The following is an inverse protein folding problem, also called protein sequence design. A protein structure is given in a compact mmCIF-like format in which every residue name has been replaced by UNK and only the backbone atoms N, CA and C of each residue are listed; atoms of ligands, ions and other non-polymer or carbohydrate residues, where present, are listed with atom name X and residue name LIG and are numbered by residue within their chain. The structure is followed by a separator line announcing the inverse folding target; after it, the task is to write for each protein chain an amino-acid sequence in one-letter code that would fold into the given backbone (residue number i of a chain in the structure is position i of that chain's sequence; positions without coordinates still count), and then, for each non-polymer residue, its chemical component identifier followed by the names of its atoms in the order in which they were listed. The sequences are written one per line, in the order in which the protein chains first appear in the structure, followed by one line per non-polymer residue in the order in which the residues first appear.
data_IF_072051388754
#
_entry.id   IF_072051388754
#
_cell.length_a   1.000
_cell.length_b   1.000
_cell.length_c   1.000
_cell.angle_alpha   90.00
_cell.angle_beta   90.00
_cell.angle_gamma   90.00
#
_symmetry.space_group_name_H-M   'P 1'
#
loop_
_entity.id
_entity.type
_entity.pdbx_description
1 polymer ?
#
# COMPACT_ATOMS: atom_id res chain seq x y z
N UNK A 1 16.59 9.79 9.92
CA UNK A 1 15.63 9.44 9.88
C UNK A 1 15.62 7.49 9.92
N UNK A 2 15.28 7.38 8.78
CA UNK A 2 15.75 5.90 8.07
C UNK A 2 16.26 4.81 9.35
N UNK A 3 17.30 5.05 9.34
CA UNK A 3 18.81 4.04 10.71
C UNK A 3 17.89 4.28 11.79
N UNK A 4 17.74 5.29 12.61
CA UNK A 4 17.20 5.49 13.97
C UNK A 4 15.50 4.81 13.67
N UNK A 5 14.70 4.61 12.70
CA UNK A 5 13.52 3.71 12.62
C UNK A 5 14.18 2.08 12.29
N UNK A 6 15.12 1.99 11.45
CA UNK A 6 15.54 0.46 11.81
C UNK A 6 16.27 -0.02 12.88
N UNK A 7 16.58 0.73 13.69
CA UNK A 7 17.26 0.53 15.14
C UNK A 7 16.30 0.00 16.31
N UNK A 8 15.07 0.96 16.13
CA UNK A 8 14.02 0.75 17.20
C UNK A 8 13.40 0.01 16.53
N UNK A 9 12.81 -0.29 15.96
CA UNK A 9 12.00 -1.21 15.13
C UNK A 9 11.81 -2.98 14.98
N UNK A 10 13.24 -2.91 13.94
CA UNK A 10 13.75 -4.28 12.97
C UNK A 10 14.06 -5.23 14.57
N UNK A 11 13.80 -6.58 14.74
CA UNK A 11 13.57 -7.36 15.67
C UNK A 11 12.64 -6.87 17.08
N UNK A 12 11.71 -6.16 16.70
CA UNK A 12 10.61 -5.49 17.89
C UNK A 12 9.25 -5.60 17.49
N UNK A 13 9.27 -5.50 16.12
CA UNK A 13 7.72 -5.99 15.27
C UNK A 13 8.15 -7.45 14.20
N UNK A 14 6.79 -8.15 13.91
CA UNK A 14 7.30 -8.88 13.32
C UNK A 14 7.32 -8.46 11.95
N UNK A 15 6.66 -7.29 11.33
CA UNK A 15 7.03 -6.55 9.84
C UNK A 15 6.88 -5.18 10.45
N UNK A 16 8.24 -4.87 9.30
CA UNK A 16 8.01 -3.53 9.45
C UNK A 16 8.53 -2.50 8.02
N UNK A 17 7.73 -1.62 7.84
CA UNK A 17 7.69 -1.23 6.04
C UNK A 17 7.59 0.32 6.20
N UNK A 18 8.80 0.56 5.35
CA UNK A 18 8.97 1.85 4.52
C UNK A 18 8.07 2.98 4.33
N UNK A 19 7.55 3.98 4.49
CA UNK A 19 6.76 4.14 3.17
C UNK A 19 7.41 5.98 2.91
N UNK A 20 7.56 5.58 1.33
CA UNK A 20 7.27 5.08 0.34
C UNK A 20 8.38 4.81 -0.59
N UNK A 21 8.14 3.79 -1.55
CA UNK A 21 9.33 3.65 -2.78
C UNK A 21 9.78 5.29 -3.38
N UNK A 22 8.07 5.65 -4.29
CA UNK A 22 8.09 6.83 -4.89
C UNK A 22 7.65 8.01 -4.36
N UNK A 23 7.95 8.88 -3.94
CA UNK A 23 7.32 10.22 -4.16
C UNK A 23 6.11 9.98 -4.66
N UNK A 24 4.75 10.64 -3.78
CA UNK A 24 4.03 11.02 -4.93
C UNK A 24 3.31 12.55 -5.39
N UNK A 25 3.49 12.07 -6.84
CA UNK A 25 3.40 13.65 -7.66
C UNK A 25 2.81 14.97 -7.06
N UNK A 26 3.38 15.88 -7.40
CA UNK A 26 2.63 17.23 -6.28
C UNK A 26 1.15 17.04 -7.14
N UNK A 27 1.63 16.90 -8.59
CA UNK A 27 0.35 17.28 -10.17
C UNK A 27 -0.44 16.14 -9.88
N UNK A 28 -0.29 15.09 -9.55
CA UNK A 28 -1.46 14.35 -8.84
C UNK A 28 -1.87 14.66 -8.17
N UNK A 29 -3.39 15.05 -8.45
CA UNK A 29 -4.59 14.99 -6.96
C UNK A 29 -4.62 14.23 -6.62
N UNK A 30 -4.21 14.18 -4.88
CA UNK A 30 -5.00 12.67 -3.88
C UNK A 30 -6.13 13.19 -3.86
N UNK A 31 -6.43 12.42 -4.50
CA UNK A 31 -8.30 12.15 -4.59
C UNK A 31 -8.94 12.52 -3.27
N UNK A 32 -8.16 12.41 -1.96
CA UNK A 32 -8.70 12.96 -0.94
C UNK A 32 -7.68 14.19 -1.09
N UNK A 33 -8.76 15.31 -0.87
CA UNK A 33 -8.00 16.76 -0.46
C UNK A 33 -8.88 17.56 0.27
N UNK A 34 -8.59 17.38 1.51
CA UNK A 34 -8.75 18.65 2.09
C UNK A 34 -6.86 19.20 2.84
N UNK A 35 -6.73 20.02 2.07
CA UNK A 35 -5.07 20.63 2.04
C UNK A 35 -4.62 20.75 3.16
N UNK A 36 -5.44 21.12 4.44
CA UNK A 36 -5.20 21.83 5.45
C UNK A 36 -6.00 20.05 6.68
N UNK A 37 -7.25 19.81 6.51
CA UNK A 37 -7.78 19.51 7.64
C UNK A 37 -7.52 17.75 7.93
N UNK A 38 -7.22 17.32 7.51
CA UNK A 38 -7.02 15.57 7.67
C UNK A 38 -5.32 15.99 8.19
N UNK A 39 -5.06 15.19 9.69
CA UNK A 39 -4.13 16.20 10.04
C UNK A 39 -2.55 15.23 9.71
N UNK A 40 -1.34 16.07 9.34
CA UNK A 40 -0.14 15.78 9.40
C UNK A 40 0.60 14.60 8.71
N UNK A 41 0.20 13.24 8.49
CA UNK A 41 0.20 11.75 8.31
C UNK A 41 0.39 11.65 6.76
N UNK A 42 -0.53 12.37 5.80
CA UNK A 42 -0.71 12.51 4.30
C UNK A 42 0.31 13.22 3.85
N UNK A 43 0.91 14.00 4.15
CA UNK A 43 1.97 15.04 3.87
C UNK A 43 3.70 14.14 3.24
N UNK A 44 3.51 13.08 4.15
CA UNK A 44 4.68 12.12 4.18
C UNK A 44 4.61 11.39 2.75
N UNK A 45 3.46 11.25 1.60
CA UNK A 45 3.91 10.89 0.76
C UNK A 45 4.59 11.46 -0.76
N UNK A 46 4.43 12.51 -0.31
CA UNK A 46 5.26 13.74 -1.27
C UNK A 46 6.71 13.78 -1.21
N UNK A 47 6.85 13.21 0.16
CA UNK A 47 8.20 13.31 0.91
C UNK A 47 9.19 11.92 0.97
N UNK A 48 8.23 11.05 1.75
CA UNK A 48 9.39 9.92 2.03
C UNK A 48 9.48 8.83 1.30
N UNK A 49 9.10 9.31 -0.04
CA UNK A 49 9.81 8.34 -1.35
C UNK A 49 11.47 8.19 -1.07
N UNK A 50 11.70 6.80 -1.03
CA UNK A 50 13.21 6.73 -1.23
C UNK A 50 13.43 6.91 -2.65
N UNK A 51 12.76 7.39 -3.62
CA UNK A 51 12.95 7.73 -4.90
C UNK A 51 12.05 9.46 -5.13
N UNK A 52 12.43 10.08 -5.92
CA UNK A 52 11.95 11.01 -6.14
C UNK A 52 10.80 10.72 -7.02
N UNK A 53 9.86 11.61 -7.60
CA UNK A 53 8.83 11.46 -8.60
C UNK A 53 8.85 11.02 -9.62
N UNK A 54 10.20 11.34 -10.22
CA UNK A 54 11.37 11.07 -11.34
C UNK A 54 11.94 9.56 -11.79
N UNK A 55 11.71 9.19 -9.91
CA UNK A 55 12.42 7.93 -9.94
C UNK A 55 14.19 8.13 -9.59
N UNK A 56 14.85 9.39 -9.54
CA UNK A 56 16.18 9.74 -9.52
C UNK A 56 15.91 9.60 -7.84
N UNK A 57 16.98 8.60 -7.44
CA UNK A 57 17.19 8.37 -6.01
C UNK A 57 17.29 9.34 -4.86
N UNK A 58 17.30 8.93 -3.74
CA UNK A 58 17.72 10.11 -2.77
C UNK A 58 18.57 9.62 -1.96
N UNK A 59 19.22 10.06 -0.94
CA UNK A 59 20.50 9.82 0.32
C UNK A 59 19.44 8.46 1.03
N UNK A 60 18.96 8.50 1.57
CA UNK A 60 17.69 7.37 2.25
C UNK A 60 17.46 6.18 1.54
N UNK A 61 17.64 5.78 0.30
CA UNK A 61 17.77 4.82 -0.38
C UNK A 61 19.32 3.66 -0.10
N UNK A 62 20.42 4.42 0.29
CA UNK A 62 21.55 3.62 0.15
C UNK A 62 21.47 3.25 1.65
N UNK A 63 20.89 3.76 2.50
CA UNK A 63 20.58 3.49 3.97
C UNK A 63 19.67 2.41 4.22
N UNK A 64 18.56 2.21 3.06
CA UNK A 64 17.90 1.56 3.34
C UNK A 64 17.84 0.42 2.88
N UNK A 65 18.84 -0.18 1.54
CA UNK A 65 19.20 -1.25 1.38
C UNK A 65 20.25 -2.19 2.46
N UNK A 66 20.75 -1.16 3.41
CA UNK A 66 21.24 -2.24 4.49
C UNK A 66 20.33 -2.64 5.75
N UNK A 67 18.79 -2.44 5.66
CA UNK A 67 17.84 -3.19 5.78
C UNK A 67 17.05 -4.27 5.55
N UNK A 68 17.40 -4.05 4.03
CA UNK A 68 16.36 -5.40 3.51
C UNK A 68 17.14 -6.70 3.77
N UNK A 69 16.61 -7.72 3.83
CA UNK A 69 14.79 -7.85 3.51
C UNK A 69 14.20 -7.58 4.55
N UNK A 70 14.79 -7.80 6.05
CA UNK A 70 13.64 -7.05 7.06
C UNK A 70 13.28 -6.47 7.29
N UNK A 71 13.00 -5.16 6.28
CA UNK A 71 12.57 -3.91 5.90
C UNK A 71 12.01 -3.89 4.96
N UNK A 72 10.18 -3.84 5.06
CA UNK A 72 9.44 -3.54 3.19
C UNK A 72 9.30 -2.24 3.05
N UNK A 73 8.79 -2.31 2.29
CA UNK A 73 7.97 -0.85 1.43
C UNK A 73 6.42 -1.18 1.44
N UNK A 74 5.67 0.36 1.89
CA UNK A 74 4.55 0.40 1.26
C UNK A 74 4.57 1.26 0.50
N UNK A 75 3.69 1.01 -0.77
CA UNK A 75 3.72 1.69 -1.71
C UNK A 75 2.48 1.40 -2.65
N UNK A 76 1.79 2.61 -2.71
CA UNK A 76 0.32 2.42 -3.80
C UNK A 76 0.48 2.79 -4.54
N UNK A 77 -0.12 2.29 -5.73
CA UNK A 77 -0.31 2.32 -7.03
C UNK A 77 -1.81 2.90 -7.42
N UNK A 78 -1.47 4.18 -8.13
CA UNK A 78 -2.86 4.57 -8.97
C UNK A 78 -3.43 3.50 -9.64
N UNK A 79 -4.88 3.46 -10.08
CA UNK A 79 -5.42 2.95 -11.11
C UNK A 79 -4.70 3.34 -12.38
N UNK A 80 -3.79 2.30 -13.32
CA UNK A 80 -3.19 2.57 -14.22
C UNK A 80 -1.56 3.43 -13.52
N UNK A 81 -1.37 3.24 -12.61
CA UNK A 81 0.07 3.57 -12.70
C UNK A 81 1.10 3.05 -13.51
N UNK A 82 1.48 4.21 -14.67
CA UNK A 82 3.01 3.86 -15.20
C UNK A 82 4.24 3.34 -14.84
N UNK A 83 3.99 3.62 -13.37
CA UNK A 83 5.34 3.39 -12.77
C UNK A 83 5.13 1.76 -12.20
N UNK A 84 4.33 1.41 -12.43
CA UNK A 84 4.20 -0.39 -11.81
C UNK A 84 5.35 -1.30 -12.08
N UNK A 85 6.06 -1.53 -13.26
CA UNK A 85 6.67 -2.27 -13.49
C UNK A 85 8.47 -1.33 -13.07
N UNK A 86 8.42 -0.45 -13.01
CA UNK A 86 9.68 0.22 -13.17
C UNK A 86 10.20 0.13 -11.54
N UNK A 87 8.69 0.49 -10.52
CA UNK A 87 8.82 0.09 -9.20
C UNK A 87 8.91 -1.24 -8.42
N UNK A 88 8.38 -2.29 -9.29
CA UNK A 88 8.96 -3.58 -9.25
C UNK A 88 10.20 -3.96 -9.48
N UNK A 89 11.12 -3.37 -10.59
CA UNK A 89 12.12 -3.59 -10.94
C UNK A 89 12.89 -2.82 -9.98
N UNK A 90 12.36 -1.79 -9.19
CA UNK A 90 13.21 -1.39 -8.10
C UNK A 90 13.50 -1.90 -6.63
N UNK A 91 12.21 -2.57 -6.23
CA UNK A 91 12.40 -3.23 -5.21
C UNK A 91 12.77 -4.40 -5.39
N UNK A 92 12.52 -5.22 -6.18
CA UNK A 92 13.78 -6.48 -6.73
C UNK A 92 15.13 -5.77 -6.45
N UNK A 93 15.70 -4.93 -7.11
CA UNK A 93 16.61 -4.19 -6.73
C UNK A 93 17.57 -3.89 -5.38
N UNK A 94 16.34 -3.29 -4.58
CA UNK A 94 16.41 -3.05 -3.15
C UNK A 94 16.70 -4.16 -2.07
N UNK A 95 16.39 -5.55 -2.67
CA UNK A 95 15.99 -6.67 -2.14
C UNK A 95 15.08 -6.64 -1.24
N UNK A 96 13.84 -5.78 -1.67
CA UNK A 96 12.73 -5.70 -0.81
C UNK A 96 11.79 -7.48 -1.27
N UNK A 97 11.30 -7.79 -0.01
CA UNK A 97 10.37 -9.09 0.14
C UNK A 97 9.11 -9.12 0.61
N UNK A 98 8.84 -7.86 1.86
CA UNK A 98 7.53 -7.85 1.90
C UNK A 98 7.10 -6.58 1.30
N UNK A 99 5.86 -5.91 0.59
CA UNK A 99 4.95 -5.12 0.15
C UNK A 99 3.62 -5.22 0.86
N UNK A 100 3.82 -3.56 1.65
CA UNK A 100 1.91 -3.47 1.66
C UNK A 100 1.49 -2.16 0.16
N UNK A 101 0.71 -2.70 -0.64
CA UNK A 101 0.29 -1.92 -1.31
C UNK A 101 -1.96 -1.78 -0.73
N UNK A 102 -2.72 -1.31 -2.10
CA UNK A 102 -4.08 -2.10 -1.70
C UNK A 102 -4.70 -1.64 -2.95
N UNK A 103 -5.76 -2.05 -2.73
CA UNK A 103 -6.89 -2.12 -4.13
C UNK A 103 -7.82 -1.16 -3.63
N UNK A 104 -8.63 -0.28 -4.38
CA UNK A 104 -10.02 0.65 -4.08
C UNK A 104 -10.74 0.11 -4.64
N UNK A 105 -11.97 0.41 -3.69
CA UNK A 105 -13.23 -0.26 -3.88
C UNK A 105 -13.76 1.09 -5.19
N UNK A 106 -13.64 2.03 -4.69
CA UNK A 106 -13.96 3.29 -5.61
C UNK A 106 -13.06 3.09 -7.28
N UNK A 107 -12.10 2.48 -7.76
CA UNK A 107 -11.41 1.98 -8.49
C UNK A 107 -12.23 0.82 -9.17
N UNK A 108 -12.79 -0.19 -8.32
CA UNK A 108 -13.67 -1.29 -9.18
C UNK A 108 -14.92 -1.24 -10.16
N UNK A 109 -15.31 0.50 -9.88
CA UNK A 109 -16.41 0.86 -10.82
C UNK A 109 -16.16 1.79 -12.07
N UNK A 110 -14.52 1.32 -12.38
CA UNK A 110 -13.78 1.75 -13.53
C UNK A 110 -13.93 0.85 -14.23
N UNK A 111 -13.88 1.16 -15.94
CA UNK A 111 -14.01 0.33 -17.18
C UNK A 111 -12.56 -0.56 -16.65
N UNK A 112 -11.81 -2.14 -16.82
CA UNK A 112 -11.39 -2.94 -17.15
C UNK A 112 -10.73 -2.64 -15.42
N UNK A 113 -11.18 -2.42 -14.53
CA UNK A 113 -10.74 -2.21 -13.44
C UNK A 113 -10.48 -3.65 -12.98
N UNK A 114 -11.00 -4.93 -13.00
CA UNK A 114 -9.98 -5.94 -12.46
C UNK A 114 -8.59 -6.65 -13.60
N UNK A 115 -8.91 -6.19 -14.76
CA UNK A 115 -7.58 -6.25 -16.15
C UNK A 115 -6.39 -5.56 -15.36
N UNK A 116 -6.68 -3.95 -14.42
CA UNK A 116 -5.37 -3.48 -13.79
C UNK A 116 -5.69 -4.41 -12.63
N UNK A 117 -6.19 -4.56 -11.86
CA UNK A 117 -5.96 -5.23 -10.50
C UNK A 117 -5.43 -6.41 -10.70
N UNK A 118 -5.56 -7.20 -11.67
CA UNK A 118 -4.78 -8.92 -12.20
C UNK A 118 -3.33 -8.30 -12.73
N UNK A 119 -3.65 -7.21 -14.03
CA UNK A 119 -1.76 -7.06 -14.12
C UNK A 119 -1.11 -6.60 -12.09
N UNK A 120 -1.77 -5.92 -11.78
CA UNK A 120 -0.97 -4.97 -10.69
C UNK A 120 -0.69 -6.82 -9.98
N UNK A 121 -1.44 -7.52 -9.38
CA UNK A 121 -0.95 -8.67 -8.26
C UNK A 121 -0.19 -9.63 -8.95
N UNK A 122 -0.37 -10.11 -10.53
CA UNK A 122 0.87 -10.50 -11.27
C UNK A 122 2.16 -9.74 -10.94
N UNK A 123 2.27 -8.50 -11.22
CA UNK A 123 3.56 -7.74 -11.40
C UNK A 123 4.00 -8.24 -9.84
N UNK A 124 3.15 -7.91 -8.73
CA UNK A 124 3.80 -8.31 -7.32
C UNK A 124 4.08 -9.37 -6.97
N UNK A 125 3.57 -10.47 -7.70
CA UNK A 125 3.72 -11.75 -7.40
C UNK A 125 5.15 -12.29 -6.64
N UNK A 126 6.11 -12.12 -7.09
CA UNK A 126 7.25 -12.17 -6.18
C UNK A 126 7.71 -11.39 -4.94
N UNK A 127 6.33 -11.09 -4.65
CA UNK A 127 6.57 -10.16 -3.22
C UNK A 127 5.72 -11.05 -2.40
N UNK A 128 5.93 -10.92 -0.38
CA UNK A 128 5.08 -11.10 0.44
C UNK A 128 4.74 -10.03 0.71
N UNK A 129 2.75 -9.57 -0.69
CA UNK A 129 1.81 -8.70 -0.35
C UNK A 129 0.89 -8.89 0.23
N UNK A 130 0.79 -7.54 1.46
CA UNK A 130 0.00 -7.17 1.87
C UNK A 130 -1.07 -6.55 1.60
N UNK A 131 -2.49 -6.48 1.26
CA UNK A 131 -3.16 -6.02 0.44
C UNK A 131 -4.34 -4.84 1.41
N UNK A 132 -4.27 -3.44 1.36
CA UNK A 132 -4.98 -2.93 1.90
C UNK A 132 -6.56 -2.48 1.17
N UNK A 133 -7.30 -2.85 1.58
CA UNK A 133 -8.81 -2.40 1.04
C UNK A 133 -9.45 -1.05 1.30
N UNK A 134 -9.41 0.30 0.07
CA UNK A 134 -9.68 1.26 0.58
C UNK A 134 -10.65 2.07 -0.06
N UNK A 135 -11.31 2.97 0.17
CA UNK A 135 -12.11 4.11 -1.12
C UNK A 135 -13.28 3.36 -0.84
N UNK A 136 -14.41 4.27 -0.75
CA UNK A 136 -15.98 4.07 -0.88
C UNK A 136 -15.86 5.28 -2.48
N UNK A 137 -16.56 3.95 -3.62
CA UNK A 137 -16.94 5.10 -4.60
C UNK A 137 -18.16 6.34 -4.47
N UNK A 138 -17.96 7.38 -5.08
CA UNK A 138 -18.78 8.51 -4.89
C UNK A 138 -19.74 8.39 -4.63
N UNK A 139 -20.64 7.62 -5.15
CA UNK A 139 -22.30 7.34 -5.84
C UNK A 139 -22.73 6.17 -4.54
N UNK A 140 -21.57 5.90 -3.72
CA UNK A 140 -22.33 4.99 -2.64
C UNK A 140 -21.28 5.12 -1.15
N UNK A 141 -21.18 6.33 -1.11
CA UNK A 141 -20.83 7.46 0.00
C UNK A 141 -22.29 7.61 0.84
N UNK A 142 -22.09 7.76 1.97
CA UNK A 142 -22.79 8.83 2.96
C UNK A 142 -22.73 10.24 2.29
N UNK A 143 -21.63 10.71 1.43
CA UNK A 143 -21.23 11.84 0.78
C UNK A 143 -20.62 11.39 -0.18
N UNK A 144 -21.19 12.62 -1.29
CA UNK A 144 -20.32 11.85 -2.42
C UNK A 144 -18.41 12.32 -2.66
N UNK A 145 -17.71 11.36 -1.48
CA UNK A 145 -16.30 11.37 -1.38
C UNK A 145 -15.65 9.30 -0.53
N UNK A 146 -14.35 9.38 -1.45
CA UNK A 146 -13.87 8.14 -1.69
C UNK A 146 -13.10 7.94 0.09
N UNK A 147 -13.22 8.93 1.19
CA UNK A 147 -13.57 8.75 2.41
C UNK A 147 -14.65 8.28 3.29
N UNK A 148 -16.02 8.43 2.63
CA UNK A 148 -17.05 8.62 3.12
C UNK A 148 -17.32 7.41 3.57
N UNK A 149 -18.05 7.17 4.67
CA UNK A 149 -18.31 5.76 5.26
C UNK A 149 -19.36 5.23 3.80
N UNK A 150 -19.29 4.02 3.64
CA UNK A 150 -20.64 3.02 2.56
C UNK A 150 -21.75 3.49 3.24
N UNK A 151 -23.28 3.74 2.24
CA UNK A 151 -24.61 3.44 2.33
C UNK A 151 -24.85 2.39 2.67
N UNK A 152 -24.14 1.62 2.28
CA UNK A 152 -24.41 0.10 2.83
C UNK A 152 -22.99 -0.74 2.42
N UNK A 153 -22.53 -1.15 3.99
CA UNK A 153 -21.34 -1.37 4.31
C UNK A 153 -21.08 -3.21 3.76
N UNK A 154 -22.57 -3.36 3.28
CA UNK A 154 -22.28 -4.99 2.55
C UNK A 154 -21.31 -5.22 1.16
N UNK A 155 -21.49 -3.40 0.94
CA UNK A 155 -20.88 -3.49 -0.70
C UNK A 155 -19.77 -3.98 -0.20
N UNK A 156 -19.02 -3.17 0.48
CA UNK A 156 -17.65 -3.21 0.71
C UNK A 156 -17.02 -4.20 1.24
N UNK A 157 -18.02 -5.04 2.10
CA UNK A 157 -17.37 -6.57 2.27
C UNK A 157 -17.36 -7.62 1.66
N UNK A 158 -18.53 -7.43 0.56
CA UNK A 158 -18.59 -8.10 -0.90
C UNK A 158 -17.22 -7.91 -1.80
N UNK A 159 -17.00 -6.51 -2.06
CA UNK A 159 -15.55 -6.14 -2.75
C UNK A 159 -14.24 -6.59 -1.76
N UNK A 160 -14.23 -6.73 -0.78
CA UNK A 160 -13.21 -7.88 0.00
C UNK A 160 -13.13 -8.82 0.13
N UNK A 161 -14.23 -9.30 0.17
CA UNK A 161 -14.47 -11.45 -0.04
C UNK A 161 -14.51 -11.30 -1.76
N UNK A 162 -14.77 -10.64 -2.25
CA UNK A 162 -14.18 -11.04 -4.03
C UNK A 162 -12.49 -10.92 -4.09
N UNK A 163 -12.22 -10.25 -3.72
CA UNK A 163 -10.67 -9.71 -3.86
C UNK A 163 -9.95 -10.71 -3.23
N UNK A 164 -10.38 -10.96 -2.10
CA UNK A 164 -9.12 -12.01 -1.24
C UNK A 164 -9.47 -13.29 -1.70
N UNK A 165 -10.94 -13.64 -2.23
CA UNK A 165 -11.06 -15.07 -3.31
C UNK A 165 -10.30 -15.46 -4.46
N UNK A 166 -10.08 -13.75 -5.36
CA UNK A 166 -8.95 -13.75 -5.94
C UNK A 166 -7.85 -14.08 -6.09
N UNK A 167 -7.36 -13.17 -5.22
CA UNK A 167 -5.71 -12.62 -5.11
C UNK A 167 -5.53 -13.71 -3.47
N UNK A 168 -6.18 -14.26 -3.37
CA UNK A 168 -5.29 -15.31 -1.56
C UNK A 168 -6.02 -16.20 -1.24
N UNK A 169 -6.39 -16.98 -2.76
CA UNK A 169 -6.66 -18.07 -2.59
C UNK A 169 -5.83 -19.81 -1.73
N UNK A 170 -4.69 -19.03 -1.47
CA UNK A 170 -4.04 -20.21 -0.65
C UNK A 170 -4.10 -19.69 0.68
N UNK A 171 -4.65 -18.65 1.62
CA UNK A 171 -4.82 -18.20 3.10
C UNK A 171 -5.16 -19.24 4.00
N UNK A 172 -6.08 -20.57 3.22
CA UNK A 172 -6.57 -21.54 4.13
C UNK A 172 -5.99 -22.21 4.90
N UNK A 173 -4.97 -22.02 5.15
CA UNK A 173 -4.30 -23.13 5.89
C UNK A 173 -3.13 -22.37 6.64
N UNK A 174 -2.96 -21.08 6.76
CA UNK A 174 -1.90 -20.53 7.78
C UNK A 174 -2.73 -19.78 9.38
N UNK A 175 -3.02 -20.88 9.60
CA UNK A 175 -3.46 -20.44 11.47
C UNK A 175 -2.39 -19.36 11.97
N UNK A 176 -3.08 -18.19 12.05
CA UNK A 176 -2.32 -17.30 12.93
C UNK A 176 -2.12 -17.76 14.34
N UNK A 177 -1.02 -18.12 14.62
CA UNK A 177 -1.15 -18.55 15.97
C UNK A 177 -1.55 -17.30 16.98
N UNK A 178 -2.81 -17.42 17.69
CA UNK A 178 -3.42 -16.27 18.65
C UNK A 178 -2.90 -16.59 19.77
N UNK A 179 -1.86 -15.72 20.00
CA UNK A 179 -0.99 -15.15 21.40
C UNK A 179 -1.86 -14.48 21.94
N UNK A 180 -2.37 -15.65 22.88
CA UNK A 180 -3.37 -15.18 24.20
C UNK A 180 -2.55 -13.76 25.28
N UNK A 181 -3.15 -12.27 24.50
CA UNK A 181 -2.57 -11.59 25.53
C UNK A 181 -3.27 -11.59 26.87
N UNK A 182 -2.59 -12.09 27.91
CA UNK A 182 -2.50 -11.85 29.25
C UNK A 182 -3.11 -10.63 29.60
N UNK A 183 -3.86 -10.80 30.12
CA UNK A 183 -4.43 -9.42 31.05
C UNK A 183 -3.96 -9.57 32.33
N UNK A 184 -3.38 -8.22 32.73
CA UNK A 184 -2.89 -7.54 33.63
C UNK A 184 -3.50 -6.70 34.17
#
# INVERSE_FOLDING_TARGET
GLRRTAELLLGNAPRVQWYSLYDLPQAWGATTRHREVEGSSYYRHFYMGLLREDGSPKPALEEFVRHTPEMGLVQWFHFEDHRLDDAVAWMKRLGVTSLRTGLSWADSFRPNALDWFDRQMEALADFNVTITFCFTPEHRGLQPHHTSPPQAPEEFAEFCAKMVRRYAPGVRDAAIPMRRVSAA
#
